data_IF_493185410703
#
_entry.id   IF_493185410703
#
_cell.length_a   1.000
_cell.length_b   1.000
_cell.length_c   1.000
_cell.angle_alpha   90.00
_cell.angle_beta   90.00
_cell.angle_gamma   90.00
#
_symmetry.space_group_name_H-M   'P 1'
#
loop_
_entity.id
_entity.type
_entity.pdbx_description
1 polymer ?
#
# COMPACT_ATOMS: atom_id res chain seq x y z
N UNK A 1 -0.79 -6.02 29.81
CA UNK A 1 0.24 -6.43 28.25
C UNK A 1 -0.14 -5.60 27.08
N UNK A 2 0.84 -4.13 27.63
CA UNK A 2 0.90 -3.32 26.43
C UNK A 2 1.65 -3.54 25.17
N UNK A 3 2.53 -4.35 24.99
CA UNK A 3 3.29 -4.82 24.03
C UNK A 3 2.45 -5.39 22.42
N UNK A 4 1.28 -5.77 23.01
CA UNK A 4 0.44 -5.92 21.65
C UNK A 4 -0.46 -4.56 20.71
N UNK A 5 -0.11 -3.40 21.66
CA UNK A 5 -0.28 -2.31 20.85
C UNK A 5 0.64 -2.12 19.68
N UNK A 6 1.43 -2.23 19.94
CA UNK A 6 3.10 -1.74 19.10
C UNK A 6 2.82 -3.23 18.15
N UNK A 7 2.57 -4.29 17.79
CA UNK A 7 2.61 -5.45 16.61
C UNK A 7 1.65 -4.84 15.84
N UNK A 8 0.28 -4.21 15.82
CA UNK A 8 0.03 -3.69 14.38
C UNK A 8 0.79 -2.32 13.35
N UNK A 9 1.64 -1.43 13.95
CA UNK A 9 2.32 -0.27 13.76
C UNK A 9 3.59 -0.85 12.91
N UNK A 10 3.81 -1.52 13.90
CA UNK A 10 5.00 -2.31 13.75
C UNK A 10 5.32 -3.09 12.27
N UNK A 11 4.29 -4.47 12.15
CA UNK A 11 3.72 -4.60 11.31
C UNK A 11 3.07 -3.27 9.79
N UNK A 12 2.65 -2.55 9.87
CA UNK A 12 2.50 -1.56 8.60
C UNK A 12 3.54 -0.76 8.67
N UNK A 13 4.40 -0.87 9.26
CA UNK A 13 5.98 -0.13 8.91
C UNK A 13 6.58 -1.11 8.04
N UNK A 14 6.68 -2.21 8.39
CA UNK A 14 7.59 -3.46 7.56
C UNK A 14 6.38 -3.54 6.24
N UNK A 15 5.45 -3.38 6.05
CA UNK A 15 3.95 -3.73 5.16
C UNK A 15 4.57 -2.10 4.11
N UNK A 16 4.62 -1.41 4.59
CA UNK A 16 5.81 0.16 4.06
C UNK A 16 6.65 -0.29 3.29
N UNK A 17 7.73 -0.64 4.18
CA UNK A 17 9.03 -1.27 3.25
C UNK A 17 8.85 -2.04 2.55
N UNK A 18 7.94 -2.64 2.20
CA UNK A 18 7.27 -3.80 1.09
C UNK A 18 6.99 -3.18 0.00
N UNK A 19 6.35 -1.85 -0.09
CA UNK A 19 5.48 -1.12 -0.86
C UNK A 19 6.72 -0.30 -1.54
N UNK A 20 7.55 0.24 -0.58
CA UNK A 20 8.75 0.65 -1.28
C UNK A 20 9.56 -0.20 -1.73
N UNK A 21 10.30 -1.22 -1.57
CA UNK A 21 10.35 -2.13 -2.36
C UNK A 21 10.11 -2.46 -3.84
N UNK A 22 8.69 -2.57 -4.04
CA UNK A 22 7.55 -2.85 -5.06
C UNK A 22 8.04 -1.37 -5.84
N UNK A 23 7.91 -0.25 -5.42
CA UNK A 23 8.14 0.95 -6.31
C UNK A 23 9.80 1.04 -6.39
N UNK A 24 10.62 0.30 -6.28
CA UNK A 24 11.92 0.86 -6.57
C UNK A 24 12.06 -0.29 -7.48
N UNK A 25 11.32 -2.04 -7.68
CA UNK A 25 11.24 -2.96 -9.00
C UNK A 25 10.71 -1.69 -10.10
N UNK A 26 9.61 -1.40 -9.87
CA UNK A 26 8.71 -0.52 -10.79
C UNK A 26 9.56 0.54 -11.54
N UNK A 27 10.47 0.94 -10.79
CA UNK A 27 11.14 2.50 -11.28
C UNK A 27 12.29 1.66 -11.86
N UNK A 28 12.73 0.55 -11.57
CA UNK A 28 13.75 -0.15 -12.28
C UNK A 28 13.24 -0.28 -13.69
N UNK A 29 11.75 -1.41 -14.09
CA UNK A 29 11.27 -1.84 -14.85
C UNK A 29 10.92 -0.74 -16.48
N UNK A 30 10.99 0.39 -15.04
CA UNK A 30 10.77 1.65 -16.53
C UNK A 30 11.71 2.44 -16.92
N UNK A 31 12.99 2.57 -16.04
CA UNK A 31 14.64 2.60 -16.85
C UNK A 31 14.66 1.84 -17.44
N UNK A 32 14.31 0.22 -17.42
CA UNK A 32 14.73 -0.46 -18.54
C UNK A 32 14.22 -0.08 -19.67
N UNK A 33 12.87 -0.14 -19.57
CA UNK A 33 12.57 0.11 -20.74
C UNK A 33 12.69 1.54 -21.41
N UNK A 34 13.04 2.47 -20.91
CA UNK A 34 13.83 3.71 -21.84
C UNK A 34 14.49 3.66 -22.45
N UNK A 35 15.52 2.48 -21.80
CA UNK A 35 16.92 2.56 -22.41
C UNK A 35 16.63 1.05 -23.52
N UNK A 36 15.81 0.37 -23.67
CA UNK A 36 15.45 -0.42 -24.30
C UNK A 36 15.84 -2.18 -23.87
N UNK A 37 16.22 -2.19 -22.38
CA UNK A 37 16.68 -3.24 -21.94
C UNK A 37 15.63 -4.26 -21.48
N UNK A 38 16.09 -5.69 -21.80
CA UNK A 38 15.33 -6.87 -21.59
C UNK A 38 15.14 -6.65 -19.54
N UNK A 39 13.44 -6.77 -18.99
CA UNK A 39 13.77 -6.89 -17.53
C UNK A 39 12.77 -7.40 -17.14
N UNK A 40 12.59 -8.86 -16.69
CA UNK A 40 11.26 -9.08 -15.97
C UNK A 40 10.41 -8.41 -15.15
N UNK A 41 9.16 -8.25 -15.28
CA UNK A 41 8.34 -8.15 -14.63
C UNK A 41 7.92 -8.43 -13.40
N UNK A 42 8.42 -9.88 -12.76
CA UNK A 42 7.32 -11.19 -12.16
C UNK A 42 8.10 -10.51 -10.65
N UNK A 43 8.74 -10.07 -10.23
CA UNK A 43 9.30 -9.47 -8.91
C UNK A 43 7.98 -8.07 -8.45
N UNK A 44 8.37 -7.21 -9.27
CA UNK A 44 7.14 -6.38 -9.29
C UNK A 44 6.05 -6.89 -8.55
N UNK A 45 5.47 -7.67 -9.76
CA UNK A 45 3.90 -8.29 -9.81
C UNK A 45 3.83 -8.61 -8.19
N UNK A 46 4.61 -10.07 -7.90
CA UNK A 46 4.56 -10.43 -6.97
C UNK A 46 4.74 -9.35 -5.17
N UNK A 47 5.61 -8.83 -5.61
CA UNK A 47 5.76 -7.56 -4.28
C UNK A 47 4.67 -6.60 -4.24
N UNK A 48 4.15 -5.97 -5.35
CA UNK A 48 2.78 -5.13 -5.59
C UNK A 48 1.55 -6.22 -5.20
N UNK A 49 1.33 -7.36 -5.34
CA UNK A 49 0.72 -7.97 -5.25
C UNK A 49 0.47 -8.72 -3.53
N UNK A 50 1.42 -8.57 -2.86
CA UNK A 50 1.07 -9.01 -1.29
C UNK A 50 1.37 -7.80 -0.78
N UNK A 51 1.99 -6.44 -1.50
CA UNK A 51 1.42 -5.35 -0.36
C UNK A 51 0.14 -4.77 -0.42
N UNK A 52 -0.57 -4.78 -1.26
CA UNK A 52 -1.96 -4.43 -1.62
C UNK A 52 -2.63 -5.57 -0.96
N UNK A 53 -2.39 -6.64 -0.74
CA UNK A 53 -2.83 -7.74 0.14
C UNK A 53 -2.88 -7.69 1.67
N UNK A 54 -1.44 -7.39 2.08
CA UNK A 54 -1.19 -7.19 2.93
C UNK A 54 -1.93 -5.56 3.59
N UNK A 55 -1.61 -4.55 3.11
CA UNK A 55 -2.74 -3.40 3.11
C UNK A 55 -4.43 -3.80 3.86
N UNK A 56 -4.48 -4.19 2.51
CA UNK A 56 -6.25 -4.85 2.85
C UNK A 56 -6.30 -5.84 4.43
N UNK A 57 -5.16 -6.56 4.14
CA UNK A 57 -5.22 -7.25 6.28
C UNK A 57 -5.27 -6.66 6.89
N UNK A 58 -4.27 -5.57 6.98
CA UNK A 58 -3.75 -4.47 7.96
C UNK A 58 -5.09 -3.66 8.42
N UNK A 59 -5.58 -3.05 7.59
CA UNK A 59 -6.77 -2.24 7.14
C UNK A 59 -8.19 -3.24 8.61
N UNK A 60 -8.05 -3.89 7.32
CA UNK A 60 -9.31 -5.10 8.56
C UNK A 60 -9.12 -5.38 9.84
N UNK A 61 -7.90 -5.70 9.92
CA UNK A 61 -7.17 -5.88 11.56
C UNK A 61 -7.35 -4.28 12.17
N UNK A 62 -7.12 -3.86 11.78
CA UNK A 62 -7.91 -2.41 12.68
C UNK A 62 -8.39 -2.18 12.91
N UNK A 63 -9.78 -2.03 12.04
CA UNK A 63 -11.05 -1.98 11.95
C UNK A 63 -11.70 -2.75 12.65
N UNK A 64 -11.13 -4.17 12.67
CA UNK A 64 -11.86 -4.86 14.03
C UNK A 64 -11.09 -4.70 15.43
N UNK A 65 -10.00 -4.51 15.74
CA UNK A 65 -9.25 -4.08 16.55
C UNK A 65 -10.10 -2.64 17.23
N UNK A 66 -10.91 -1.93 16.66
CA UNK A 66 -11.36 -0.49 17.22
C UNK A 66 -12.88 -0.77 17.44
N UNK A 67 -13.37 -2.00 16.90
CA UNK A 67 -14.85 -1.84 16.99
C UNK A 67 -15.23 -3.41 17.96
N UNK A 68 -14.21 -4.27 18.40
CA UNK A 68 -14.30 -5.28 19.38
C UNK A 68 -13.03 -4.87 20.43
N UNK A 69 -12.64 -3.81 20.37
CA UNK A 69 -11.39 -4.28 21.19
C UNK A 69 -11.97 -2.62 22.22
N UNK A 70 -11.49 -1.44 21.39
CA UNK A 70 -11.78 -0.31 21.92
C UNK A 70 -12.85 0.12 22.15
N UNK A 71 -14.05 0.04 21.28
CA UNK A 71 -15.46 0.80 21.20
C UNK A 71 -15.40 2.19 20.72
N UNK A 72 -14.63 2.25 20.49
CA UNK A 72 -14.00 3.82 19.92
C UNK A 72 -14.90 4.34 18.59
N UNK A 73 -15.21 5.33 18.16
CA UNK A 73 -15.79 6.17 17.02
C UNK A 73 -14.76 5.58 15.80
N UNK A 74 -15.53 4.51 14.99
CA UNK A 74 -14.39 4.13 13.64
C UNK A 74 -13.27 5.67 12.27
N UNK A 75 -14.24 6.59 12.48
CA UNK A 75 -14.13 7.56 11.62
C UNK A 75 -13.70 8.79 12.11
N UNK A 76 -12.54 9.22 13.06
CA UNK A 76 -12.69 10.39 13.64
C UNK A 76 -10.80 10.47 14.03
N UNK A 77 -10.51 9.29 13.26
CA UNK A 77 -9.02 9.33 13.14
C UNK A 77 -8.77 9.81 11.97
N UNK A 78 -7.27 11.03 11.71
CA UNK A 78 -6.73 10.85 10.42
C UNK A 78 -6.38 9.80 10.13
N UNK A 79 -5.46 8.74 11.57
CA UNK A 79 -5.19 7.38 10.47
C UNK A 79 -6.25 7.17 9.76
N UNK A 80 -7.25 7.10 10.43
CA UNK A 80 -8.22 6.16 8.84
C UNK A 80 -8.86 6.47 7.89
N UNK A 81 -8.55 8.08 7.71
CA UNK A 81 -8.39 8.62 6.62
C UNK A 81 -7.30 8.35 5.75
N UNK A 82 -6.07 8.50 5.87
CA UNK A 82 -5.26 7.88 5.31
C UNK A 82 -4.88 6.59 4.59
N UNK A 83 -5.45 5.66 5.90
CA UNK A 83 -5.63 4.33 5.60
C UNK A 83 -6.58 3.94 4.56
N UNK A 84 -8.13 4.39 4.89
CA UNK A 84 -8.99 4.86 3.79
C UNK A 84 -8.70 5.06 2.08
N UNK A 85 -7.58 5.81 2.08
CA UNK A 85 -7.52 6.51 1.15
C UNK A 85 -6.23 5.96 0.07
N UNK A 86 -5.41 5.13 1.09
CA UNK A 86 -4.35 4.02 1.05
C UNK A 86 -4.86 3.01 0.26
N UNK A 87 -6.64 2.23 0.61
CA UNK A 87 -6.74 1.30 0.61
C UNK A 87 -7.44 1.23 -1.51
N UNK A 88 -8.03 2.50 -1.51
CA UNK A 88 -9.15 2.84 -2.42
C UNK A 88 -7.75 2.69 -3.58
N UNK A 89 -6.93 3.67 -3.07
CA UNK A 89 -5.67 4.03 -4.43
C UNK A 89 -5.08 2.96 -4.75
N UNK A 90 -4.59 1.91 -3.85
CA UNK A 90 -3.45 0.46 -3.83
C UNK A 90 -4.49 -0.40 -4.49
N UNK A 91 -6.03 -0.14 -4.41
CA UNK A 91 -6.82 -1.40 -4.89
C UNK A 91 -7.32 -0.84 -6.40
N UNK A 92 -7.42 0.67 -6.61
CA UNK A 92 -7.12 0.93 -7.95
C UNK A 92 -6.06 0.57 -8.74
N UNK A 93 -5.18 0.78 -8.35
CA UNK A 93 -3.32 0.46 -8.60
C UNK A 93 -3.55 -1.01 -9.20
N UNK A 94 -3.75 -1.78 -8.18
CA UNK A 94 -3.76 -3.65 -8.51
C UNK A 94 -4.88 -3.81 -9.49
N UNK A 95 -5.88 -3.24 -9.59
CA UNK A 95 -7.19 -3.23 -11.41
C UNK A 95 -6.51 -2.62 -11.85
N UNK A 96 -5.88 -1.55 -12.22
CA UNK A 96 -5.29 -0.82 -13.58
C UNK A 96 -4.09 -1.42 -13.83
N UNK A 97 -3.25 -2.35 -12.89
CA UNK A 97 -1.84 -3.50 -13.06
C UNK A 97 -2.21 -4.47 -13.61
N UNK A 98 -3.46 -5.35 -13.21
CA UNK A 98 -4.15 -6.18 -14.00
C UNK A 98 -4.57 -6.17 -15.61
N UNK A 99 -5.34 -4.83 -15.81
CA UNK A 99 -5.37 -4.77 -17.14
C UNK A 99 -4.13 -3.91 -18.10
N UNK A 100 -3.49 -3.83 -17.25
CA UNK A 100 -1.98 -3.57 -17.51
C UNK A 100 -1.18 -4.55 -18.19
N UNK A 101 -1.52 -5.93 -17.19
CA UNK A 101 -0.79 -6.86 -17.82
C UNK A 101 -1.04 -8.11 -19.02
N UNK A 102 -2.73 -7.38 -19.31
CA UNK A 102 -3.38 -8.17 -20.60
C UNK A 102 -3.15 -7.01 -21.73
N UNK A 103 -3.12 -5.53 -21.37
CA UNK A 103 -3.39 -4.48 -22.49
C UNK A 103 -2.74 -3.50 -22.18
N UNK A 104 -1.11 -3.63 -22.27
CA UNK A 104 -0.09 -2.28 -22.14
C UNK A 104 -0.28 -1.26 -22.80
N UNK A 105 -0.99 0.02 -22.52
CA UNK A 105 -0.97 1.23 -23.15
C UNK A 105 -0.16 1.89 -22.24
N UNK A 106 -0.04 3.33 -22.59
CA UNK A 106 1.19 4.26 -22.14
C UNK A 106 0.24 4.54 -20.80
N UNK A 107 -1.46 5.19 -21.58
CA UNK A 107 -2.53 6.05 -20.22
C UNK A 107 -2.54 4.84 -19.46
N UNK A 108 -2.26 3.56 -19.38
CA UNK A 108 -2.62 2.51 -18.37
C UNK A 108 -1.26 2.54 -17.26
N UNK A 109 -0.13 2.44 -17.70
CA UNK A 109 0.84 2.80 -17.42
C UNK A 109 1.04 4.30 -16.50
N UNK A 110 0.11 5.43 -16.98
CA UNK A 110 0.54 6.57 -15.93
C UNK A 110 -0.52 6.60 -15.01
N UNK A 111 -1.79 5.86 -15.37
CA UNK A 111 -2.51 5.34 -13.99
C UNK A 111 -2.23 4.44 -12.84
N UNK A 112 -1.72 3.57 -13.42
CA UNK A 112 -1.11 2.83 -13.10
C UNK A 112 0.21 3.29 -11.70
N UNK A 113 0.91 4.10 -12.49
CA UNK A 113 1.93 4.72 -11.47
C UNK A 113 1.88 6.02 -10.61
N UNK A 114 0.29 6.73 -11.57
CA UNK A 114 -0.07 7.72 -10.14
C UNK A 114 -0.94 6.55 -9.50
N UNK A 115 -1.56 5.91 -8.64
CA UNK A 115 -2.36 5.65 -8.40
C UNK A 115 -1.47 4.91 -6.91
N UNK A 116 -0.56 4.03 -7.75
CA UNK A 116 0.44 3.46 -6.74
C UNK A 116 1.34 4.32 -6.22
N UNK A 117 1.82 5.44 -6.72
CA UNK A 117 2.38 6.72 -6.04
C UNK A 117 1.44 7.15 -4.80
N UNK A 118 -0.08 7.72 -5.15
CA UNK A 118 -0.68 8.23 -4.04
C UNK A 118 -0.35 6.82 -3.21
N UNK A 119 -1.40 6.02 -3.51
CA UNK A 119 -1.20 5.06 -3.00
C UNK A 119 -0.11 4.79 -1.39
N UNK A 120 0.89 4.08 -1.69
CA UNK A 120 2.01 4.46 -0.79
C UNK A 120 2.05 5.74 -0.37
N UNK A 121 1.84 6.96 -0.78
CA UNK A 121 2.22 8.33 0.15
C UNK A 121 1.10 8.36 1.19
N UNK A 122 -0.31 8.05 0.84
CA UNK A 122 -1.66 7.93 1.74
C UNK A 122 -0.98 6.50 2.79
N UNK A 123 -0.43 5.78 2.41
CA UNK A 123 -0.07 4.38 3.75
C UNK A 123 1.25 4.98 4.70
N UNK A 124 2.38 5.70 3.43
CA UNK A 124 3.21 6.52 4.69
C UNK A 124 2.48 7.21 5.69
N UNK A 125 1.74 7.98 5.31
CA UNK A 125 0.61 9.58 6.32
C UNK A 125 0.34 8.36 7.33
N UNK A 126 -0.42 7.12 6.65
CA UNK A 126 -1.30 5.95 7.75
C UNK A 126 -0.24 5.67 9.25
N UNK A 127 0.94 5.19 8.40
CA UNK A 127 1.83 4.53 9.48
C UNK A 127 2.18 5.98 10.47
N UNK A 128 2.61 6.89 9.68
CA UNK A 128 2.70 8.62 10.72
C UNK A 128 1.91 8.20 11.15
N UNK A 129 0.73 8.82 10.99
CA UNK A 129 -0.23 9.30 11.77
C UNK A 129 -0.60 8.27 13.16
N UNK A 130 -0.77 6.34 12.98
CA UNK A 130 -0.62 5.44 13.65
C UNK A 130 0.17 5.74 14.71
N UNK A 131 1.66 6.05 14.09
CA UNK A 131 2.94 5.96 14.91
C UNK A 131 2.34 7.24 16.08
N UNK A 132 1.77 8.47 16.06
CA UNK A 132 1.57 9.51 16.60
C UNK A 132 0.81 9.24 17.65
N UNK A 133 -0.20 7.87 17.92
CA UNK A 133 -1.60 8.16 18.65
C UNK A 133 -1.06 6.72 19.36
N UNK A 134 0.10 6.38 19.54
CA UNK A 134 0.46 5.37 20.63
C UNK A 134 0.79 6.28 21.67
N UNK A 135 0.66 5.25 22.86
CA UNK A 135 0.99 5.57 24.20
C UNK A 135 1.83 5.39 24.64
#
# INVERSE_FOLDING_TARGET
MRWLAYLHPVAMVAIVGLGLWALREGLGLRRARILGQPRASDRHRRLGRSFVLLVALGFSAGLASLGLLRREPLFESVHFVFASAALLTLGATYLVGRRLERRPTPGLRAAHRLCGGLGLLFAMGAAAAGLAILP
#
